data_IF_260033692598
#
_entry.id   IF_260033692598
#
_cell.length_a   1.000
_cell.length_b   1.000
_cell.length_c   1.000
_cell.angle_alpha   90.00
_cell.angle_beta   90.00
_cell.angle_gamma   90.00
#
_symmetry.space_group_name_H-M   'P 1'
#
loop_
_entity.id
_entity.type
_entity.pdbx_description
1 polymer ?
#
# COMPACT_ATOMS: atom_id res chain seq x y z
N UNK A 1 -21.97 -1.97 7.54
CA UNK A 1 -20.16 -2.88 7.09
C UNK A 1 -19.77 -1.92 6.39
N UNK A 2 -18.65 -1.79 6.77
CA UNK A 2 -17.77 -0.09 6.27
C UNK A 2 -16.54 -0.46 6.88
N UNK A 3 -15.57 -1.92 5.99
CA UNK A 3 -14.54 -2.03 6.07
C UNK A 3 -13.85 -2.19 4.81
N UNK A 4 -14.69 -2.10 4.00
CA UNK A 4 -14.43 -2.49 2.59
C UNK A 4 -13.82 -1.17 1.27
N UNK A 5 -13.36 0.04 2.30
CA UNK A 5 -12.79 0.94 1.49
C UNK A 5 -11.11 1.28 1.92
N UNK A 6 -10.30 0.70 2.97
CA UNK A 6 -9.16 1.06 3.10
C UNK A 6 -7.97 0.00 1.92
N UNK A 7 -7.23 1.19 1.13
CA UNK A 7 -6.64 0.41 0.02
C UNK A 7 -4.96 0.78 0.54
N UNK A 8 -5.36 1.15 2.17
CA UNK A 8 -3.98 1.55 2.61
C UNK A 8 -3.22 1.09 4.18
N UNK A 9 -2.36 0.30 4.00
CA UNK A 9 -2.43 0.13 5.31
C UNK A 9 -0.70 0.11 5.93
N UNK A 10 -0.97 0.26 7.24
CA UNK A 10 0.03 0.41 8.11
C UNK A 10 0.44 -0.82 8.82
N UNK A 11 1.37 -1.43 8.45
CA UNK A 11 2.03 -2.66 9.08
C UNK A 11 3.68 -1.99 9.87
N UNK A 12 3.17 -2.90 11.12
CA UNK A 12 4.68 -3.12 11.79
C UNK A 12 5.62 -3.84 11.26
N UNK A 13 6.97 -3.71 10.79
CA UNK A 13 7.69 -4.54 10.79
C UNK A 13 9.19 -4.11 10.95
N UNK A 14 10.11 -4.87 11.16
CA UNK A 14 11.55 -4.58 11.83
C UNK A 14 11.57 -3.35 12.66
N UNK A 15 10.35 -3.52 13.54
CA UNK A 15 9.98 -2.23 14.27
C UNK A 15 9.58 -1.22 14.34
N UNK A 16 9.36 -0.88 13.27
CA UNK A 16 8.72 0.09 12.13
C UNK A 16 7.66 0.23 11.73
N UNK A 17 6.87 1.49 11.66
CA UNK A 17 5.44 1.43 11.04
C UNK A 17 5.93 1.45 9.48
N UNK A 18 5.07 0.74 7.98
CA UNK A 18 5.61 0.47 6.65
C UNK A 18 4.29 0.96 6.66
N UNK A 19 4.26 1.58 5.44
CA UNK A 19 3.23 1.31 4.46
C UNK A 19 2.99 0.12 3.59
N UNK A 20 1.89 0.02 3.31
CA UNK A 20 1.94 -1.10 2.69
C UNK A 20 0.23 -1.26 1.82
N UNK A 21 0.27 -1.87 0.70
CA UNK A 21 -1.07 -2.88 0.11
C UNK A 21 -1.40 -3.80 0.10
N UNK A 22 -2.08 -4.38 -0.20
CA UNK A 22 -2.89 -5.63 -0.29
C UNK A 22 -2.33 -6.38 -1.73
N UNK A 23 -1.44 -7.25 -1.41
CA UNK A 23 -1.11 -7.73 -2.64
C UNK A 23 -2.53 -9.01 -3.90
N UNK A 24 -2.72 -7.85 -4.99
CA UNK A 24 -3.79 -8.46 -6.06
C UNK A 24 -3.38 -10.29 -6.21
N UNK A 25 -2.12 -10.13 -6.30
CA UNK A 25 -1.26 -11.67 -7.08
C UNK A 25 -0.52 -12.22 -6.20
N UNK A 26 -0.73 -13.40 -4.50
CA UNK A 26 -0.27 -13.57 -3.66
C UNK A 26 1.07 -13.97 -4.77
N UNK A 27 2.09 -13.89 -3.76
CA UNK A 27 3.34 -13.94 -3.87
C UNK A 27 4.20 -13.72 -5.06
N UNK A 28 3.46 -12.99 -5.82
CA UNK A 28 4.42 -11.93 -6.96
C UNK A 28 4.90 -11.04 -6.25
N UNK A 29 6.08 -10.65 -6.41
CA UNK A 29 6.80 -9.43 -6.41
C UNK A 29 7.09 -8.31 -7.34
N UNK A 30 6.63 -7.20 -7.42
CA UNK A 30 7.19 -6.42 -8.49
C UNK A 30 8.29 -5.57 -8.84
N UNK A 31 8.54 -5.37 -7.82
CA UNK A 31 10.44 -4.80 -7.23
C UNK A 31 11.07 -5.34 -6.03
N UNK A 32 10.80 -6.74 -6.04
CA UNK A 32 10.95 -7.64 -5.14
C UNK A 32 11.01 -6.36 -3.64
N UNK A 33 10.21 -5.67 -2.74
CA UNK A 33 9.50 -5.41 -2.27
C UNK A 33 9.06 -6.34 -1.07
N UNK A 34 9.14 -6.24 -0.04
CA UNK A 34 9.26 -7.45 1.17
C UNK A 34 7.59 -7.55 1.21
N UNK A 35 7.22 -8.64 1.74
CA UNK A 35 6.25 -9.82 0.99
C UNK A 35 5.66 -9.47 2.94
N UNK A 36 4.16 -9.19 3.60
CA UNK A 36 3.57 -9.85 4.77
C UNK A 36 2.52 -10.46 4.78
N UNK A 37 2.43 -11.34 5.48
CA UNK A 37 1.03 -12.28 5.30
C UNK A 37 0.36 -11.88 6.45
N UNK A 38 -0.39 -11.05 6.75
CA UNK A 38 -1.29 -10.95 7.99
C UNK A 38 -2.77 -11.64 7.66
N UNK A 39 -3.40 -12.08 8.90
CA UNK A 39 -4.58 -12.75 8.82
C UNK A 39 -5.34 -13.19 7.76
N UNK A 40 -4.40 -14.19 7.10
CA UNK A 40 -4.86 -14.54 5.92
C UNK A 40 -4.26 -13.79 4.70
N UNK A 41 -4.17 -12.47 4.49
CA UNK A 41 -3.95 -11.87 3.44
C UNK A 41 -2.21 -11.31 3.42
N UNK A 42 -2.04 -11.20 2.06
CA UNK A 42 -0.52 -10.89 1.96
C UNK A 42 -0.27 -9.44 1.31
N UNK A 43 0.46 -8.78 2.30
CA UNK A 43 0.57 -7.18 1.74
C UNK A 43 1.92 -6.92 1.23
N UNK A 44 2.02 -6.15 0.26
CA UNK A 44 3.21 -5.49 -0.56
C UNK A 44 3.52 -4.76 0.73
N UNK A 45 4.88 -4.34 1.01
CA UNK A 45 5.22 -3.33 1.66
C UNK A 45 5.49 -1.96 0.40
N UNK A 46 5.04 -0.98 0.83
CA UNK A 46 5.46 0.37 -0.42
C UNK A 46 6.34 1.44 0.13
N UNK A 47 7.52 1.24 -0.48
CA UNK A 47 8.26 2.04 -0.26
C UNK A 47 8.54 3.27 -0.44
N UNK A 48 8.41 4.36 0.21
CA UNK A 48 8.57 5.71 -0.02
C UNK A 48 9.41 6.37 -1.18
N UNK A 49 11.27 5.72 -0.61
CA UNK A 49 11.85 6.20 -1.42
C UNK A 49 11.90 6.15 -2.96
N UNK A 50 10.97 4.61 -3.83
CA UNK A 50 10.74 4.42 -4.52
C UNK A 50 9.35 5.25 -5.13
N UNK A 51 8.60 5.28 -4.34
CA UNK A 51 6.74 5.39 -5.15
C UNK A 51 6.92 7.21 -4.34
N UNK A 52 6.08 8.10 -5.15
CA UNK A 52 6.17 9.42 -4.72
C UNK A 52 4.76 9.70 -3.95
N UNK A 53 3.68 8.74 -4.93
CA UNK A 53 2.46 8.30 -3.75
C UNK A 53 2.65 8.35 -2.43
N UNK A 54 3.80 6.92 -2.14
CA UNK A 54 3.84 6.75 -1.11
C UNK A 54 4.44 7.62 -0.15
N UNK A 55 5.49 8.45 -0.44
CA UNK A 55 6.41 9.17 -0.09
C UNK A 55 5.42 10.50 0.37
N UNK A 56 4.57 10.79 -0.62
CA UNK A 56 2.96 11.84 -0.09
C UNK A 56 2.52 11.74 0.73
N UNK A 57 2.01 10.20 1.03
CA UNK A 57 1.43 9.52 1.98
C UNK A 57 2.19 9.84 3.47
N UNK A 58 3.39 9.18 3.69
CA UNK A 58 4.26 9.92 4.69
C UNK A 58 4.15 10.73 5.22
N UNK A 59 4.54 11.79 3.83
CA UNK A 59 4.33 13.32 4.75
C UNK A 59 3.11 14.07 4.53
N UNK A 60 2.03 13.23 5.42
CA UNK A 60 0.59 13.68 5.46
C UNK A 60 -0.23 14.05 4.50
N UNK A 61 -0.27 13.74 3.79
CA UNK A 61 -1.06 14.05 2.55
C UNK A 61 -2.57 14.17 3.12
N UNK A 62 -3.14 15.04 3.45
CA UNK A 62 -4.33 15.43 3.63
C UNK A 62 -5.57 14.79 3.14
N UNK A 63 -5.64 14.35 2.50
CA UNK A 63 -6.71 13.59 1.15
C UNK A 63 -5.90 12.84 0.22
N UNK A 64 -6.57 11.42 0.04
CA UNK A 64 -6.29 10.62 -0.80
C UNK A 64 -6.82 10.70 -1.78
N UNK A 65 -7.08 10.39 -3.08
CA UNK A 65 -7.70 10.85 -4.12
C UNK A 65 -8.54 9.83 -4.52
N UNK A 66 -8.03 8.34 -4.17
CA UNK A 66 -8.53 7.14 -5.04
C UNK A 66 -9.44 5.93 -3.65
N UNK A 67 -10.28 5.63 -4.26
CA UNK A 67 -11.28 4.87 -3.36
C UNK A 67 -10.89 3.40 -4.39
N UNK A 68 -11.97 2.33 -3.99
CA UNK A 68 -12.13 1.28 -4.62
C UNK A 68 -12.48 1.09 -5.65
N UNK A 69 -12.78 0.85 -7.08
CA UNK A 69 -13.09 1.00 -8.37
C UNK A 69 -12.90 2.72 -8.99
N UNK A 70 -12.04 3.29 -8.55
CA UNK A 70 -11.95 4.59 -8.90
C UNK A 70 -10.67 4.10 -10.46
N UNK A 71 -11.14 4.96 -11.26
CA UNK A 71 -10.79 4.84 -12.93
C UNK A 71 -9.61 5.69 -12.99
N UNK A 72 -8.44 5.70 -12.65
CA UNK A 72 -7.47 6.38 -12.92
C UNK A 72 -6.23 6.39 -14.16
N UNK A 73 -5.78 7.51 -14.48
CA UNK A 73 -4.71 7.40 -15.88
C UNK A 73 -3.36 8.27 -15.59
N UNK A 74 -2.69 6.95 -15.01
CA UNK A 74 -1.44 6.77 -15.12
C UNK A 74 -0.92 7.64 -15.70
N UNK A 75 0.27 8.78 -16.13
CA UNK A 75 1.39 8.56 -16.78
C UNK A 75 2.18 8.79 -16.18
N UNK A 76 3.21 8.53 -16.77
CA UNK A 76 4.48 8.37 -16.48
C UNK A 76 5.44 9.54 -16.03
#
# INVERSE_FOLDING_TARGET
>A
MEEDNQSIFWIKSEGQKKLATENIVPGNQVYKEKLILRKGIEYRLWDPFRSKLAAAIMNELEYFPFENKSKVLYLG
#
